data_IF_714529487571
#
_entry.id   IF_714529487571
#
_cell.length_a   1.000
_cell.length_b   1.000
_cell.length_c   1.000
_cell.angle_alpha   90.00
_cell.angle_beta   90.00
_cell.angle_gamma   90.00
#
_symmetry.space_group_name_H-M   'P 1'
#
loop_
_entity.id
_entity.type
_entity.pdbx_description
1 polymer ?
#
# COMPACT_ATOMS: atom_id res chain seq x y z
N UNK A 1 -39.81 4.13 -9.28
CA UNK A 1 -39.16 2.58 -9.04
C UNK A 1 -37.64 3.31 -9.71
N UNK A 2 -36.45 3.12 -9.14
CA UNK A 2 -34.92 3.69 -10.02
C UNK A 2 -34.78 1.85 -10.29
N UNK A 3 -34.76 1.58 -11.17
CA UNK A 3 -34.46 -0.06 -11.77
C UNK A 3 -33.45 0.63 -12.81
N UNK A 4 -31.89 1.59 -11.97
CA UNK A 4 -30.90 1.38 -12.54
C UNK A 4 -30.24 1.31 -11.60
N UNK A 5 -29.12 0.50 -12.93
CA UNK A 5 -28.06 0.00 -12.39
C UNK A 5 -26.98 1.64 -11.25
N UNK A 6 -26.72 1.38 -10.39
CA UNK A 6 -26.20 2.91 -9.39
C UNK A 6 -24.67 3.16 -10.83
N UNK A 7 -24.54 4.41 -10.78
CA UNK A 7 -23.01 4.35 -11.72
C UNK A 7 -21.84 4.40 -10.61
N UNK A 8 -21.13 3.86 -11.58
CA UNK A 8 -19.75 3.61 -10.71
C UNK A 8 -18.95 4.68 -10.28
N UNK A 9 -18.91 4.52 -8.44
CA UNK A 9 -17.99 5.68 -7.98
C UNK A 9 -16.16 4.92 -7.87
N UNK A 10 -15.69 5.69 -8.62
CA UNK A 10 -13.97 5.37 -8.86
C UNK A 10 -13.54 5.66 -7.02
N UNK A 11 -14.32 6.47 -6.31
CA UNK A 11 -13.78 6.91 -4.59
C UNK A 11 -14.45 5.57 -3.74
N UNK A 12 -15.82 5.38 -4.13
CA UNK A 12 -15.89 3.87 -3.41
C UNK A 12 -15.27 2.93 -3.61
N UNK A 13 -14.81 2.21 -5.41
CA UNK A 13 -13.96 1.59 -5.32
C UNK A 13 -12.50 1.80 -4.70
N UNK A 14 -11.87 2.65 -4.64
CA UNK A 14 -10.60 3.11 -4.00
C UNK A 14 -11.15 2.47 -2.25
N UNK A 15 -11.88 3.39 -1.77
CA UNK A 15 -12.60 3.36 -0.08
C UNK A 15 -12.56 1.34 -0.20
N UNK A 16 -13.35 0.89 -0.60
CA UNK A 16 -13.36 -0.55 -1.31
C UNK A 16 -12.24 -0.77 -0.94
N UNK A 17 -11.15 -1.12 -1.74
CA UNK A 17 -9.72 -1.28 -2.09
C UNK A 17 -8.87 -1.41 -0.43
N UNK A 18 -9.18 -0.11 -0.29
CA UNK A 18 -8.24 0.34 0.81
C UNK A 18 -8.76 -0.27 2.30
N UNK A 19 -10.41 -0.60 2.42
CA UNK A 19 -10.80 -0.66 3.75
C UNK A 19 -10.86 -2.06 3.55
N UNK A 20 -10.70 -3.00 2.75
CA UNK A 20 -10.41 -4.35 2.67
C UNK A 20 -8.78 -4.78 3.09
N UNK A 21 -7.65 -4.32 2.20
CA UNK A 21 -6.25 -4.33 2.66
C UNK A 21 -6.35 -3.72 4.29
N UNK A 22 -6.94 -2.78 4.93
CA UNK A 22 -6.97 -2.66 6.13
C UNK A 22 -7.50 -3.77 7.04
N UNK A 23 -8.53 -4.61 6.86
CA UNK A 23 -9.41 -5.39 7.10
C UNK A 23 -8.11 -6.57 7.34
N UNK A 24 -7.77 -7.21 6.32
CA UNK A 24 -6.56 -7.62 5.76
C UNK A 24 -5.49 -7.92 6.65
N UNK A 25 -4.82 -7.02 7.09
CA UNK A 25 -4.13 -6.47 7.82
C UNK A 25 -4.29 -6.52 9.52
N UNK A 26 -5.49 -6.23 9.64
CA UNK A 26 -5.78 -6.38 11.31
C UNK A 26 -6.46 -7.59 11.60
N UNK A 27 -6.68 -8.66 10.26
CA UNK A 27 -6.59 -10.25 10.69
C UNK A 27 -5.04 -10.79 10.68
N UNK A 28 -4.04 -9.70 9.49
CA UNK A 28 -2.79 -10.95 10.01
C UNK A 28 -2.31 -10.34 11.46
N UNK A 29 -2.82 -9.47 11.68
CA UNK A 29 -2.19 -9.03 13.12
C UNK A 29 -2.25 -9.54 14.31
N UNK A 30 -4.00 -9.26 14.46
CA UNK A 30 -4.28 -10.45 15.59
C UNK A 30 -5.02 -12.06 15.29
N UNK A 31 -4.95 -12.34 14.49
CA UNK A 31 -5.60 -13.57 14.16
C UNK A 31 -4.37 -14.52 12.87
N UNK A 32 -3.35 -14.26 12.81
CA UNK A 32 -2.20 -14.90 11.71
C UNK A 32 -2.16 -16.40 12.80
N UNK A 33 -2.18 -16.71 13.59
CA UNK A 33 -1.79 -17.54 15.02
C UNK A 33 -2.84 -18.63 13.94
N UNK A 34 -3.92 -18.58 14.03
CA UNK A 34 -5.11 -19.43 13.47
C UNK A 34 -4.42 -20.34 11.58
N UNK A 35 -4.86 -21.72 12.66
CA UNK A 35 -4.21 -22.57 11.20
C UNK A 35 -5.01 -22.71 9.71
N UNK A 36 -5.89 -22.10 9.60
CA UNK A 36 -6.67 -21.72 8.01
C UNK A 36 -6.20 -19.76 8.30
N UNK A 37 -5.55 -19.75 8.77
CA UNK A 37 -5.66 -17.92 8.54
C UNK A 37 -5.54 -17.65 6.90
N UNK A 38 -4.82 -18.44 6.17
CA UNK A 38 -4.88 -17.86 4.51
C UNK A 38 -5.90 -17.96 4.03
N UNK A 39 -6.35 -19.26 4.10
CA UNK A 39 -8.12 -19.76 3.27
C UNK A 39 -9.02 -19.21 3.60
N UNK A 40 -8.94 -19.15 5.14
CA UNK A 40 -10.77 -18.49 5.82
C UNK A 40 -10.64 -17.40 6.18
N UNK A 41 -9.43 -16.70 7.38
CA UNK A 41 -9.79 -15.73 7.80
C UNK A 41 -9.52 -14.92 7.18
N UNK A 42 -8.50 -14.27 6.15
CA UNK A 42 -7.60 -13.65 5.17
C UNK A 42 -9.03 -13.13 4.65
N UNK A 43 -9.48 -14.14 3.85
CA UNK A 43 -10.49 -13.71 2.51
C UNK A 43 -12.03 -13.15 3.43
N UNK A 44 -11.82 -13.83 4.37
CA UNK A 44 -12.95 -13.24 5.24
C UNK A 44 -13.32 -12.09 5.67
N UNK A 45 -12.25 -11.45 6.43
CA UNK A 45 -11.63 -10.27 7.13
C UNK A 45 -11.88 -9.44 5.46
N UNK A 46 -11.15 -9.13 4.72
CA UNK A 46 -11.09 -8.55 3.52
C UNK A 46 -11.97 -8.50 2.54
N UNK A 47 -12.98 -9.14 2.41
CA UNK A 47 -14.19 -9.36 1.82
C UNK A 47 -15.68 -8.46 3.04
N UNK A 48 -15.07 -8.71 4.19
CA UNK A 48 -16.19 -8.08 4.75
C UNK A 48 -15.63 -6.85 5.21
N UNK A 49 -14.56 -6.19 5.09
CA UNK A 49 -13.82 -4.87 4.99
C UNK A 49 -14.56 -4.05 3.68
N UNK A 50 -14.32 -4.52 2.14
CA UNK A 50 -14.96 -4.58 1.56
C UNK A 50 -16.24 -3.87 1.02
N UNK A 51 -17.12 -4.91 1.79
CA UNK A 51 -18.43 -4.94 1.96
C UNK A 51 -18.93 -4.36 2.68
N UNK A 52 -18.28 -3.74 3.70
CA UNK A 52 -18.66 -2.58 4.90
C UNK A 52 -18.53 -1.16 4.17
N UNK A 53 -17.55 -0.77 3.19
CA UNK A 53 -17.61 0.31 2.05
C UNK A 53 -18.92 0.30 1.09
N UNK A 54 -19.29 -1.32 0.62
CA UNK A 54 -20.24 -1.33 0.00
C UNK A 54 -21.30 -0.99 0.25
N UNK A 55 -21.80 -1.11 1.44
CA UNK A 55 -22.76 -0.69 2.62
C UNK A 55 -22.66 0.73 3.06
N UNK A 56 -21.91 1.52 2.63
CA UNK A 56 -21.75 2.85 2.93
C UNK A 56 -22.98 3.78 2.06
N UNK A 57 -24.20 4.56 2.25
CA UNK A 57 -24.80 5.25 1.38
C UNK A 57 -26.27 4.55 0.88
N UNK A 58 -26.77 4.70 -0.32
CA UNK A 58 -28.09 4.27 -0.84
C UNK A 58 -27.72 3.16 -1.87
N UNK A 59 -26.52 2.39 -2.23
CA UNK A 59 -25.83 1.80 -2.93
C UNK A 59 -25.47 0.07 -2.24
N UNK A 60 -25.78 -0.04 -2.95
CA UNK A 60 -24.95 -1.87 -1.35
C UNK A 60 -24.70 -3.01 -2.96
N UNK A 61 -24.12 -3.42 -2.61
CA UNK A 61 -23.29 -4.79 -2.98
C UNK A 61 -24.40 -6.15 -2.53
N UNK A 62 -24.10 -7.47 -2.84
CA UNK A 62 -24.73 -8.66 -2.37
C UNK A 62 -23.19 -9.04 -1.68
N UNK A 63 -23.29 -9.28 -0.09
CA UNK A 63 -22.21 -9.67 0.74
C UNK A 63 -21.65 -11.23 -0.34
N UNK A 64 -22.61 -12.55 -0.32
CA UNK A 64 -21.97 -13.53 -0.72
C UNK A 64 -21.12 -13.62 -2.14
N UNK A 65 -21.60 -12.85 -3.24
CA UNK A 65 -20.56 -12.16 -4.16
C UNK A 65 -19.08 -11.55 -4.25
N UNK A 66 -19.27 -10.83 -2.96
CA UNK A 66 -18.49 -10.32 -2.53
C UNK A 66 -16.87 -11.32 -1.85
N UNK A 67 -17.72 -11.94 -0.81
CA UNK A 67 -16.90 -13.13 -0.51
C UNK A 67 -16.36 -13.97 -1.52
N UNK A 68 -17.41 -14.75 -2.07
CA UNK A 68 -17.03 -15.69 -2.78
C UNK A 68 -15.98 -15.18 -4.13
N UNK A 69 -15.72 -13.93 -4.31
CA UNK A 69 -14.56 -13.24 -5.51
C UNK A 69 -13.61 -13.74 -3.98
N UNK A 70 -13.91 -13.28 -3.12
CA UNK A 70 -12.06 -13.10 -2.29
C UNK A 70 -11.65 -14.63 -1.77
N UNK A 71 -12.87 -15.34 -1.85
CA UNK A 71 -12.22 -16.76 -1.39
C UNK A 71 -11.52 -17.48 -2.47
N UNK A 72 -12.28 -16.96 -3.84
CA UNK A 72 -11.89 -17.33 -4.63
C UNK A 72 -10.83 -17.37 -5.24
N UNK A 73 -10.04 -15.83 -4.89
CA UNK A 73 -8.61 -15.34 -5.14
C UNK A 73 -7.72 -15.38 -4.10
N UNK A 74 -8.27 -16.07 -2.53
CA UNK A 74 -7.06 -16.03 -1.94
C UNK A 74 -6.26 -17.54 -2.03
N UNK A 75 -6.82 -18.76 -2.40
CA UNK A 75 -5.57 -20.25 -2.73
C UNK A 75 -4.48 -19.25 -3.60
N UNK A 76 -5.09 -18.41 -4.92
CA UNK A 76 -3.66 -18.49 -5.94
C UNK A 76 -2.63 -17.69 -5.38
N UNK A 77 -2.98 -16.91 -3.99
CA UNK A 77 -1.82 -16.53 -3.77
C UNK A 77 -1.35 -17.12 -1.93
N UNK A 78 -1.73 -18.02 -1.88
CA UNK A 78 -1.54 -18.93 -0.77
C UNK A 78 -0.30 -18.33 -0.16
N UNK A 79 0.12 -18.41 1.21
CA UNK A 79 1.34 -18.42 2.25
C UNK A 79 1.69 -16.91 1.49
N UNK A 80 1.04 -16.08 0.76
CA UNK A 80 1.96 -14.50 0.66
C UNK A 80 1.32 -13.37 1.50
N UNK A 81 1.85 -12.67 2.24
CA UNK A 81 1.58 -11.44 2.64
C UNK A 81 0.60 -10.51 1.97
N UNK A 82 1.60 -10.60 0.20
CA UNK A 82 0.64 -9.95 -0.58
C UNK A 82 -0.95 -10.05 -0.44
N UNK A 83 -1.53 -11.68 -0.73
CA UNK A 83 -2.54 -11.89 -0.73
C UNK A 83 -3.84 -11.23 -0.40
N UNK A 84 -3.75 -10.28 0.42
CA UNK A 84 -4.67 -9.38 0.82
C UNK A 84 -5.01 -8.54 -0.28
N UNK A 85 -3.93 -7.72 -1.43
CA UNK A 85 -4.14 -6.54 -2.19
C UNK A 85 -4.99 -7.66 -3.34
N UNK A 86 -4.97 -8.44 -4.20
CA UNK A 86 -5.10 -8.89 -5.08
C UNK A 86 -7.12 -9.66 -4.57
N UNK A 87 -7.02 -10.20 -3.01
CA UNK A 87 -8.14 -10.34 -2.81
C UNK A 87 -9.11 -9.21 -2.83
N UNK A 88 -8.74 -8.06 -1.80
CA UNK A 88 -9.36 -6.79 -1.93
C UNK A 88 -9.64 -6.34 -3.07
N UNK A 89 -8.86 -6.01 -4.58
CA UNK A 89 -9.49 -5.69 -5.26
C UNK A 89 -10.09 -6.79 -6.67
N UNK A 90 -10.14 -8.45 -6.07
CA UNK A 90 -11.15 -8.93 -6.81
C UNK A 90 -12.24 -8.84 -5.99
N UNK A 91 -12.39 -8.73 -4.93
CA UNK A 91 -13.76 -8.80 -3.78
C UNK A 91 -14.19 -7.19 -4.30
N UNK A 92 -13.64 -6.04 -4.67
CA UNK A 92 -13.99 -4.51 -5.14
C UNK A 92 -14.71 -4.79 -6.35
N UNK A 93 -14.32 -5.62 -7.56
CA UNK A 93 -14.21 -5.34 -8.96
C UNK A 93 -15.66 -6.17 -8.49
N UNK A 94 -15.70 -7.51 -7.98
CA UNK A 94 -17.37 -8.08 -7.90
C UNK A 94 -17.85 -7.54 -7.65
N UNK A 95 -17.83 -6.62 -6.24
CA UNK A 95 -18.84 -5.95 -5.36
C UNK A 95 -19.34 -4.98 -6.67
N UNK A 96 -18.33 -3.80 -7.03
CA UNK A 96 -18.65 -3.06 -8.45
C UNK A 96 -19.35 -3.24 -9.45
N UNK A 97 -19.43 -4.69 -9.76
CA UNK A 97 -20.21 -5.64 -10.58
C UNK A 97 -22.03 -5.96 -10.02
N UNK A 98 -21.71 -5.93 -9.10
CA UNK A 98 -23.21 -6.50 -8.44
C UNK A 98 -24.01 -5.62 -7.54
N UNK A 99 -23.81 -4.35 -7.80
CA UNK A 99 -24.41 -3.23 -7.37
C UNK A 99 -25.81 -2.92 -7.17
N UNK A 100 -26.64 -2.78 -5.89
CA UNK A 100 -28.11 -2.38 -6.07
C UNK A 100 -28.29 -1.49 -5.49
N UNK A 101 -29.43 -0.63 -5.76
CA UNK A 101 -29.66 -0.16 -4.68
C UNK A 101 -30.84 -0.40 -3.74
N UNK A 102 -30.49 0.47 -2.15
CA UNK A 102 -30.93 -0.12 -1.41
C UNK A 102 -32.38 0.09 -1.33
N UNK A 103 -33.18 -1.49 -1.52
CA UNK A 103 -34.81 -0.70 -0.79
C UNK A 103 -34.75 -0.23 0.47
N UNK A 104 -35.37 0.85 -0.18
CA UNK A 104 -35.48 1.97 1.29
C UNK A 104 -36.18 1.91 2.56
N UNK A 105 -35.72 1.15 3.58
CA UNK A 105 -36.48 0.73 5.02
C UNK A 105 -36.45 1.58 5.91
N UNK A 106 -36.61 2.95 5.71
CA UNK A 106 -36.17 4.18 6.66
C UNK A 106 -36.89 3.83 8.47
N UNK A 107 -35.80 2.98 8.93
CA UNK A 107 -36.26 3.12 10.53
C UNK A 107 -35.42 4.34 11.46
N UNK A 108 -36.12 5.09 11.68
CA UNK A 108 -35.54 6.41 12.53
C UNK A 108 -35.04 5.84 13.67
N UNK A 109 -33.91 5.50 13.82
CA UNK A 109 -33.16 5.19 14.57
C UNK A 109 -32.75 6.81 15.15
N UNK A 110 -32.44 6.33 16.85
CA UNK A 110 -32.08 7.57 17.45
C UNK A 110 -30.68 7.36 17.52
N UNK A 111 -30.29 9.21 17.52
CA UNK A 111 -29.00 9.18 17.43
C UNK A 111 -28.12 8.91 18.40
N UNK A 112 -28.47 8.58 19.65
CA UNK A 112 -27.26 7.79 20.70
C UNK A 112 -27.07 6.27 20.25
N UNK A 113 -28.12 5.42 19.85
CA UNK A 113 -27.98 4.06 19.54
C UNK A 113 -26.76 4.00 18.27
N UNK A 114 -26.49 4.91 17.52
CA UNK A 114 -25.87 5.30 16.03
C UNK A 114 -24.23 5.17 16.73
N UNK A 115 -24.27 6.22 17.49
CA UNK A 115 -23.40 6.90 18.02
C UNK A 115 -22.16 5.48 19.51
N UNK A 116 -23.53 5.05 19.90
CA UNK A 116 -23.45 3.52 20.55
C UNK A 116 -22.44 2.52 19.90
N UNK A 117 -23.39 2.54 18.95
CA UNK A 117 -22.55 1.58 17.93
C UNK A 117 -21.41 1.90 16.96
N UNK A 118 -21.52 2.81 16.98
CA UNK A 118 -20.53 3.23 16.08
C UNK A 118 -19.16 3.31 17.26
N UNK A 119 -19.15 3.46 18.44
CA UNK A 119 -17.96 3.40 19.57
C UNK A 119 -17.86 1.88 19.91
N UNK A 120 -19.11 1.09 19.97
CA UNK A 120 -18.68 -0.38 19.99
C UNK A 120 -17.72 -1.47 18.94
N UNK A 121 -18.03 -0.38 17.79
CA UNK A 121 -17.56 -1.18 16.23
C UNK A 121 -16.12 -0.50 16.58
N UNK A 122 -15.99 0.55 17.07
CA UNK A 122 -14.58 1.27 17.06
C UNK A 122 -13.47 0.81 18.10
N UNK A 123 -14.43 0.14 19.15
CA UNK A 123 -13.57 -0.69 20.40
C UNK A 123 -13.39 -2.34 20.11
N UNK A 124 -13.98 -2.54 19.19
CA UNK A 124 -13.78 -3.99 18.96
C UNK A 124 -12.95 -4.19 17.65
N UNK A 125 -12.91 -3.00 17.07
CA UNK A 125 -11.41 -3.31 15.87
C UNK A 125 -10.21 -2.33 16.08
N UNK A 126 -10.30 -1.42 17.38
CA UNK A 126 -8.92 -0.77 17.59
C UNK A 126 -8.17 -1.71 19.18
N UNK A 127 -9.33 -2.28 20.17
CA UNK A 127 -8.89 -3.23 20.91
C UNK A 127 -8.03 -4.26 20.20
N UNK A 128 -8.48 -5.41 19.54
CA UNK A 128 -7.63 -6.26 19.30
C UNK A 128 -6.04 -5.93 18.68
N UNK A 129 -6.18 -4.60 17.80
CA UNK A 129 -5.24 -4.38 17.11
C UNK A 129 -4.32 -3.62 18.55
N UNK A 130 -4.84 -2.43 19.05
CA UNK A 130 -4.47 -2.14 20.44
C UNK A 130 -3.02 -3.33 21.18
N UNK A 131 -4.22 -4.37 21.88
CA UNK A 131 -3.47 -5.37 22.34
C UNK A 131 -2.58 -6.28 21.37
N UNK A 132 -2.47 -6.58 20.34
CA UNK A 132 -1.63 -7.36 19.36
C UNK A 132 -0.51 -6.06 18.90
N UNK A 133 -0.26 -5.15 18.92
CA UNK A 133 0.33 -3.99 18.74
C UNK A 133 1.44 -3.39 20.18
N UNK A 134 0.77 -3.87 21.15
CA UNK A 134 1.76 -3.93 22.48
C UNK A 134 2.18 -5.19 22.86
N UNK A 135 1.28 -6.01 22.62
CA UNK A 135 1.93 -7.35 23.20
C UNK A 135 3.07 -8.54 22.23
N UNK A 136 2.55 -8.18 20.72
CA UNK A 136 3.02 -9.49 20.00
C UNK A 136 3.64 -8.25 19.02
N UNK A 137 4.50 -7.23 19.38
CA UNK A 137 5.32 -6.77 18.75
C UNK A 137 6.30 -6.90 17.65
N UNK A 138 6.71 -7.67 17.83
CA UNK A 138 7.70 -8.56 16.77
C UNK A 138 7.30 -8.94 15.19
N UNK A 139 5.87 -9.97 15.78
CA UNK A 139 4.99 -9.93 14.72
C UNK A 139 3.96 -9.31 13.41
N UNK A 140 3.82 -8.20 14.52
CA UNK A 140 2.86 -6.92 13.91
C UNK A 140 3.59 -6.17 13.26
N UNK A 141 5.33 -6.13 13.30
CA UNK A 141 6.26 -5.55 12.98
C UNK A 141 6.70 -6.20 11.12
N UNK A 142 6.60 -7.57 11.48
CA UNK A 142 7.40 -8.24 10.27
C UNK A 142 5.87 -8.21 9.19
N UNK A 143 4.87 -8.73 9.33
CA UNK A 143 3.40 -7.98 8.65
C UNK A 143 3.80 -6.92 8.30
N UNK A 144 3.94 -5.76 8.92
CA UNK A 144 3.77 -4.72 8.60
C UNK A 144 4.69 -4.19 7.38
N UNK A 145 5.79 -4.20 8.17
CA UNK A 145 6.89 -4.69 6.74
C UNK A 145 6.61 -5.57 5.28
N UNK A 146 6.64 -6.58 5.93
CA UNK A 146 6.34 -7.69 4.53
C UNK A 146 5.32 -6.98 3.81
N UNK A 147 4.03 -6.42 4.27
CA UNK A 147 3.21 -5.62 3.37
C UNK A 147 3.51 -4.42 2.84
N UNK A 148 4.06 -3.53 3.52
CA UNK A 148 5.04 -2.71 2.60
C UNK A 148 5.68 -3.23 1.83
N UNK A 149 6.81 -3.51 1.72
CA UNK A 149 7.80 -4.40 1.10
C UNK A 149 6.79 -4.67 -0.92
N UNK A 150 5.57 -5.79 -0.17
CA UNK A 150 4.70 -6.08 -0.90
C UNK A 150 4.12 -4.88 -2.02
N UNK A 151 3.69 -4.36 -1.18
CA UNK A 151 2.78 -3.12 -1.58
C UNK A 151 3.80 -2.12 -2.50
N UNK A 152 5.00 -1.82 -2.35
CA UNK A 152 5.93 -0.74 -3.03
C UNK A 152 6.63 -1.79 -4.67
N UNK A 153 6.66 -3.05 -3.88
CA UNK A 153 7.32 -4.22 -5.19
C UNK A 153 6.14 -3.92 -6.36
N UNK A 154 5.16 -4.33 -5.73
CA UNK A 154 3.65 -3.92 -6.48
C UNK A 154 3.33 -2.63 -7.43
N UNK A 155 3.56 -1.72 -6.73
CA UNK A 155 3.73 -0.19 -7.13
C UNK A 155 5.43 0.47 -7.55
N UNK A 156 6.33 -0.37 -7.47
CA UNK A 156 7.33 -0.39 -8.65
C UNK A 156 6.97 -0.27 -10.54
N UNK A 157 5.67 -0.94 -10.83
CA UNK A 157 5.44 -0.47 -12.09
C UNK A 157 5.36 0.70 -12.18
N UNK A 158 4.84 1.28 -11.28
CA UNK A 158 4.51 2.83 -11.51
C UNK A 158 5.21 3.77 -10.34
N UNK A 159 6.44 4.08 -11.40
CA UNK A 159 7.67 5.08 -10.64
C UNK A 159 7.20 6.22 -9.72
N UNK A 160 6.25 6.93 -10.18
CA UNK A 160 5.77 8.09 -9.32
C UNK A 160 4.75 8.02 -8.22
N UNK A 161 4.05 6.72 -8.18
CA UNK A 161 3.17 6.24 -7.54
C UNK A 161 4.20 5.51 -5.94
N UNK A 162 4.98 4.84 -6.56
CA UNK A 162 5.98 3.93 -5.75
C UNK A 162 6.64 5.31 -4.72
N UNK A 163 7.13 6.44 -5.60
CA UNK A 163 7.61 7.22 -4.78
C UNK A 163 7.38 8.43 -3.77
N UNK A 164 6.02 8.40 -4.08
CA UNK A 164 4.89 9.11 -3.00
C UNK A 164 4.64 8.26 -2.07
N UNK A 165 4.44 7.29 -2.02
CA UNK A 165 4.28 6.27 -0.94
C UNK A 165 5.24 6.02 -0.01
N UNK A 166 6.44 5.94 -0.52
CA UNK A 166 7.52 5.83 0.15
C UNK A 166 7.69 7.22 1.03
N UNK A 167 7.85 7.85 0.84
CA UNK A 167 7.48 9.27 1.51
C UNK A 167 6.29 9.71 2.52
N UNK A 168 5.59 9.17 1.89
CA UNK A 168 4.32 9.26 3.01
C UNK A 168 4.84 8.25 4.52
N UNK A 169 5.07 6.77 3.91
CA UNK A 169 5.02 6.21 5.17
C UNK A 169 7.01 6.60 6.00
N UNK A 170 7.84 7.55 5.34
CA UNK A 170 8.76 7.78 6.07
C UNK A 170 8.37 9.09 6.88
N UNK A 171 7.25 10.08 6.02
CA UNK A 171 6.85 11.17 7.15
C UNK A 171 6.52 11.29 8.48
N UNK A 172 5.59 10.19 9.01
CA UNK A 172 5.98 10.45 10.62
C UNK A 172 6.93 10.22 10.90
N UNK A 173 7.51 9.64 10.68
CA UNK A 173 9.06 9.61 11.66
C UNK A 173 10.01 10.53 11.25
N UNK A 174 9.96 11.27 10.40
CA UNK A 174 10.73 12.61 10.26
C UNK A 174 9.72 14.13 10.96
N UNK A 175 8.57 13.13 11.63
CA UNK A 175 8.15 14.30 11.93
C UNK A 175 8.30 14.46 13.49
N UNK A 176 7.64 12.75 14.10
CA UNK A 176 8.34 12.47 15.42
C UNK A 176 9.58 12.57 15.38
N UNK A 177 10.66 12.20 14.61
CA UNK A 177 11.70 13.07 15.83
C UNK A 177 12.20 14.12 15.62
N UNK A 178 11.46 14.86 14.77
CA UNK A 178 11.26 16.21 15.32
C UNK A 178 10.72 16.64 16.47
N UNK A 179 10.02 15.86 17.21
CA UNK A 179 8.71 16.37 17.75
C UNK A 179 9.28 15.80 19.47
N UNK A 180 9.89 15.09 19.56
CA UNK A 180 10.71 14.13 20.30
C UNK A 180 12.52 14.26 20.49
N UNK A 181 12.47 14.86 19.91
CA UNK A 181 14.02 15.61 19.83
C UNK A 181 15.30 14.29 20.60
N UNK A 182 15.21 13.33 20.33
CA UNK A 182 16.00 12.22 20.43
C UNK A 182 15.82 11.40 21.81
N UNK A 183 15.13 11.88 22.63
CA UNK A 183 14.88 11.78 24.38
C UNK A 183 14.02 10.11 24.41
N UNK A 184 14.91 9.05 25.34
CA UNK A 184 14.15 8.33 26.38
C UNK A 184 13.02 7.80 26.14
N UNK A 185 12.13 8.26 25.77
CA UNK A 185 10.91 7.34 25.15
C UNK A 185 11.42 5.98 23.95
N UNK A 186 12.81 6.24 23.51
CA UNK A 186 13.25 5.31 22.49
C UNK A 186 13.14 3.77 22.44
N UNK A 187 13.36 3.30 23.75
CA UNK A 187 14.26 2.35 24.43
C UNK A 187 13.00 0.73 24.19
N UNK A 188 11.75 1.28 24.57
CA UNK A 188 10.71 0.16 25.23
C UNK A 188 9.59 -0.16 24.02
N UNK A 189 9.03 0.80 23.36
CA UNK A 189 8.21 0.34 22.38
C UNK A 189 8.87 0.90 20.72
N UNK A 190 9.66 1.20 20.04
CA UNK A 190 10.07 2.08 19.06
C UNK A 190 10.74 0.97 18.61
N UNK A 191 11.80 -0.37 19.20
CA UNK A 191 12.50 -1.17 18.78
C UNK A 191 12.55 -2.04 17.53
N UNK A 192 11.07 -2.26 17.99
CA UNK A 192 10.59 -3.05 16.71
C UNK A 192 10.28 -1.89 15.48
N UNK A 193 9.21 -1.12 15.90
CA UNK A 193 8.96 -0.15 14.72
C UNK A 193 10.30 0.49 13.98
N UNK A 194 11.66 0.58 14.24
CA UNK A 194 12.64 0.96 13.82
C UNK A 194 12.72 -0.27 12.50
N UNK A 195 12.66 -1.21 12.55
CA UNK A 195 12.72 -2.47 12.09
C UNK A 195 12.40 -2.37 10.63
N UNK A 196 10.53 -1.71 11.06
CA UNK A 196 10.31 -1.57 9.71
C UNK A 196 10.68 0.14 8.65
N UNK A 197 11.07 0.66 9.76
CA UNK A 197 11.93 1.71 8.88
C UNK A 197 13.34 1.11 8.41
N UNK A 198 14.05 0.88 9.26
CA UNK A 198 15.18 0.12 8.29
C UNK A 198 14.81 -0.60 7.21
N UNK A 199 13.80 -1.29 7.42
CA UNK A 199 13.05 -2.09 5.76
C UNK A 199 12.96 -1.09 5.05
N UNK A 200 12.22 -0.14 4.98
CA UNK A 200 11.40 0.70 4.28
C UNK A 200 13.07 1.55 3.78
N UNK A 201 13.81 2.00 4.53
CA UNK A 201 14.74 2.98 4.17
C UNK A 201 15.99 1.82 3.53
N UNK A 202 16.36 0.85 3.70
CA UNK A 202 16.55 -0.68 2.95
C UNK A 202 15.84 -0.65 1.00
N UNK A 203 14.69 -0.75 1.05
CA UNK A 203 14.37 -0.30 -0.42
C UNK A 203 14.67 1.06 -0.88
N UNK A 204 14.56 2.20 -0.46
CA UNK A 204 15.55 3.16 -0.76
C UNK A 204 17.22 3.22 -1.04
N UNK A 205 17.80 2.67 -0.50
CA UNK A 205 19.15 2.47 -0.28
C UNK A 205 19.44 1.42 -2.20
N UNK A 206 18.84 0.20 -2.06
CA UNK A 206 18.73 -0.48 -3.06
C UNK A 206 18.07 0.15 -4.27
N UNK A 207 17.72 1.20 -4.18
CA UNK A 207 17.20 1.54 -5.45
C UNK A 207 17.87 2.52 -5.84
N UNK A 208 18.58 3.39 -4.95
CA UNK A 208 19.88 4.26 -5.19
C UNK A 208 21.17 3.33 -5.99
N UNK A 209 21.40 2.17 -4.95
CA UNK A 209 22.70 1.25 -5.59
C UNK A 209 22.09 1.33 -7.31
N UNK A 210 20.53 0.94 -7.48
CA UNK A 210 21.02 0.63 -8.54
C UNK A 210 20.44 1.67 -9.67
N UNK A 211 19.72 2.81 -9.61
CA UNK A 211 20.59 4.00 -10.03
C UNK A 211 21.65 4.31 -10.52
N UNK A 212 22.67 4.22 -9.37
CA UNK A 212 23.95 4.40 -9.42
C UNK A 212 24.97 3.24 -10.66
N UNK A 213 24.08 2.05 -10.43
CA UNK A 213 24.21 1.02 -11.60
C UNK A 213 24.35 0.96 -12.90
N UNK A 214 22.75 1.66 -12.96
CA UNK A 214 22.37 1.97 -14.45
C UNK A 214 22.96 3.12 -15.02
N UNK A 215 23.37 4.33 -14.21
CA UNK A 215 24.00 5.45 -14.85
C UNK A 215 25.65 5.11 -15.18
N UNK A 216 26.31 3.96 -14.44
CA UNK A 216 27.33 3.76 -14.14
C UNK A 216 27.88 4.99 -13.45
N UNK A 217 27.41 5.66 -12.44
CA UNK A 217 28.22 6.83 -11.55
C UNK A 217 28.57 6.17 -10.07
N UNK A 218 29.41 6.78 -9.17
CA UNK A 218 29.58 6.54 -7.81
C UNK A 218 27.99 7.16 -7.27
N UNK A 219 27.97 6.21 -5.80
CA UNK A 219 27.29 6.79 -4.97
C UNK A 219 27.21 8.40 -3.99
N UNK A 220 28.39 9.04 -4.58
CA UNK A 220 28.37 10.06 -4.23
C UNK A 220 29.24 11.06 -5.10
N UNK A 221 28.52 10.70 -6.14
CA UNK A 221 28.81 11.31 -7.92
C UNK A 221 28.58 12.91 -7.43
N UNK A 222 29.22 13.66 -8.27
CA UNK A 222 28.33 15.32 -8.33
C UNK A 222 27.51 15.23 -9.48
N UNK A 223 25.95 16.54 -8.94
CA UNK A 223 25.01 16.43 -9.95
C UNK A 223 25.28 16.92 -11.11
N UNK A 224 26.97 17.20 -11.71
CA UNK A 224 27.61 17.73 -13.07
C UNK A 224 28.37 16.00 -13.44
N UNK A 225 28.36 15.32 -12.90
CA UNK A 225 28.55 14.09 -13.28
C UNK A 225 27.31 13.17 -13.69
N UNK A 226 26.19 12.89 -12.68
CA UNK A 226 25.03 12.46 -13.16
C UNK A 226 24.66 12.88 -14.08
N UNK A 227 24.44 14.35 -14.55
CA UNK A 227 23.94 14.69 -16.00
C UNK A 227 24.61 15.08 -17.08
N UNK A 228 26.11 14.35 -17.20
CA UNK A 228 27.09 14.03 -17.93
C UNK A 228 27.09 12.52 -18.59
N UNK A 229 26.98 11.90 -17.76
CA UNK A 229 26.46 10.64 -17.80
C UNK A 229 25.06 9.83 -18.60
N UNK A 230 24.37 11.05 -17.68
CA UNK A 230 22.88 10.90 -18.37
C UNK A 230 22.87 11.30 -20.19
N UNK A 231 23.47 12.56 -20.27
CA UNK A 231 23.62 12.98 -21.82
C UNK A 231 24.41 11.80 -22.33
N UNK A 232 25.21 10.80 -22.06
CA UNK A 232 25.97 9.91 -22.98
C UNK A 232 24.91 8.99 -23.51
N UNK A 233 24.77 8.45 -22.11
CA UNK A 233 23.64 7.20 -22.15
C UNK A 233 22.03 7.72 -23.17
N UNK A 234 21.60 8.70 -23.03
CA UNK A 234 20.76 9.08 -23.56
C UNK A 234 21.10 9.19 -25.45
N UNK A 235 22.24 9.86 -25.88
CA UNK A 235 22.75 9.89 -26.97
C UNK A 235 22.62 8.60 -27.49
N UNK A 236 23.45 7.47 -26.57
CA UNK A 236 23.66 6.22 -27.04
C UNK A 236 22.68 5.51 -27.25
N UNK A 237 21.86 5.96 -26.47
CA UNK A 237 20.03 4.68 -26.47
C UNK A 237 18.92 5.38 -26.91
N UNK A 238 18.84 6.59 -27.33
CA UNK A 238 18.03 6.84 -27.95
C UNK A 238 17.23 6.05 -29.31
N UNK A 239 15.75 6.04 -29.40
CA UNK A 239 15.15 5.32 -30.27
C UNK A 239 15.23 5.97 -31.61
N UNK A 240 15.24 7.09 -32.48
CA UNK A 240 15.89 7.48 -33.46
C UNK A 240 17.51 6.94 -33.82
N UNK A 241 17.94 6.77 -32.81
CA UNK A 241 19.20 6.28 -33.26
C UNK A 241 19.73 4.37 -33.50
N UNK A 242 18.60 3.78 -32.49
CA UNK A 242 18.61 2.77 -32.62
C UNK A 242 16.96 2.13 -33.61
N UNK A 243 17.02 2.44 -34.22
CA UNK A 243 15.54 1.91 -35.05
C UNK A 243 15.30 0.58 -35.62
N UNK A 244 16.62 0.01 -35.70
CA UNK A 244 17.11 -1.46 -36.00
C UNK A 244 16.59 -2.24 -34.46
N UNK A 245 16.32 -1.95 -33.30
CA UNK A 245 16.36 -2.10 -32.22
C UNK A 245 15.50 -1.98 -30.94
N UNK A 246 14.45 -1.23 -32.11
CA UNK A 246 13.53 0.06 -31.42
C UNK A 246 13.09 -0.93 -30.08
N UNK A 247 12.45 -2.11 -29.57
CA UNK A 247 12.00 -2.08 -28.26
C UNK A 247 12.99 -2.27 -27.12
N UNK A 248 14.53 -2.67 -27.14
CA UNK A 248 15.68 -2.88 -26.22
C UNK A 248 15.91 -1.35 -26.04
N UNK A 249 15.92 -0.60 -27.22
CA UNK A 249 16.18 1.04 -26.72
C UNK A 249 15.25 2.01 -26.23
N UNK A 250 14.11 1.33 -25.93
CA UNK A 250 13.00 2.17 -25.53
C UNK A 250 12.92 1.72 -24.07
N UNK A 251 13.51 0.29 -23.62
CA UNK A 251 13.33 -0.60 -22.39
C UNK A 251 14.44 0.27 -21.56
N UNK A 252 16.01 0.73 -22.24
CA UNK A 252 17.20 0.78 -21.70
C UNK A 252 16.38 2.79 -21.68
N UNK A 253 16.38 3.25 -22.46
CA UNK A 253 15.69 4.59 -22.48
C UNK A 253 14.86 4.76 -20.75
N UNK A 254 14.23 4.12 -20.86
CA UNK A 254 12.87 4.09 -19.78
C UNK A 254 13.50 4.12 -18.02
N UNK A 255 14.91 2.93 -18.36
CA UNK A 255 15.92 3.02 -17.11
C UNK A 255 16.18 3.90 -17.00
N UNK A 256 17.48 4.46 -17.96
CA UNK A 256 18.23 5.61 -17.63
C UNK A 256 17.41 6.65 -17.61
N UNK A 257 16.03 7.25 -17.86
CA UNK A 257 15.28 8.12 -17.23
C UNK A 257 14.90 8.31 -15.87
N UNK A 258 14.59 6.75 -15.40
CA UNK A 258 13.97 6.70 -14.23
C UNK A 258 15.31 6.48 -13.03
N UNK A 259 16.11 6.58 -13.46
CA UNK A 259 17.75 6.26 -12.76
C UNK A 259 18.17 7.77 -12.31
N UNK A 260 17.93 8.54 -13.32
CA UNK A 260 18.18 10.12 -13.71
C UNK A 260 17.40 10.70 -12.34
N UNK A 261 15.83 10.55 -12.40
CA UNK A 261 15.16 11.24 -12.09
C UNK A 261 15.46 11.06 -10.38
N UNK A 262 15.79 9.84 -10.41
CA UNK A 262 16.01 9.17 -8.83
C UNK A 262 17.04 9.80 -8.17
N UNK A 263 18.65 9.96 -8.70
CA UNK A 263 19.76 10.38 -8.41
C UNK A 263 19.32 11.87 -8.45
N UNK A 264 18.77 12.64 -9.23
CA UNK A 264 18.50 14.02 -8.79
C UNK A 264 17.75 14.57 -7.74
N UNK A 265 17.04 13.64 -7.74
CA UNK A 265 15.83 14.06 -6.78
C UNK A 265 16.87 13.97 -5.15
N UNK A 266 16.97 12.97 -5.15
CA UNK A 266 18.21 12.72 -4.25
C UNK A 266 19.37 13.50 -3.72
N UNK A 267 19.90 14.17 -4.73
CA UNK A 267 21.15 15.36 -4.71
C UNK A 267 19.91 16.52 -3.93
N UNK A 268 19.22 16.74 -4.58
CA UNK A 268 18.25 17.61 -3.92
C UNK A 268 17.71 17.79 -2.85
N UNK A 269 17.32 16.58 -2.26
CA UNK A 269 16.92 16.50 -0.83
C UNK A 269 18.44 16.83 0.59
N UNK A 270 19.90 15.68 -0.11
CA UNK A 270 20.77 16.25 0.52
C UNK A 270 21.10 17.70 0.36
N UNK A 271 21.32 18.51 -0.34
CA UNK A 271 21.09 20.08 -0.72
C UNK A 271 20.41 20.90 0.06
N UNK A 272 18.71 20.42 0.57
CA UNK A 272 18.07 21.30 1.19
C UNK A 272 18.33 20.70 3.22
N UNK A 273 19.17 19.60 3.22
CA UNK A 273 18.84 19.21 4.52
C UNK A 273 20.46 19.70 5.19
N UNK A 274 21.25 20.77 4.35
CA UNK A 274 22.76 21.56 4.80
C UNK A 274 22.00 23.18 4.58
#
# INVERSE_FOLDING_TARGET
>A
MKNGIPPASIIQFMAQVTTGIYFGLAAAIGLSTLTSYYVLVLPLAVGLGVHLVASVGEKTSKLQNTLVAAFLTSPIFYGRAVSMIPISLAASITSQQNRHYRLHQRQHENLSLRLYRIGLAYLAFTGPLAYSALLNTSRTVSYVAESIGALLDWLSFFPSLSALMEKILLLPYRIWGLFTGGGGLHHQYFKEWEKIYEFVASFQNEKEEMACKILGVSPDAAIEEINHHYRDLVKLWHPDHNRHRPIEAEQHFIEIQAAYETLTRLHKMKDRAH
#
